data_IF_175668785680
#
_entry.id   IF_175668785680
#
_cell.length_a   1.000
_cell.length_b   1.000
_cell.length_c   1.000
_cell.angle_alpha   90.00
_cell.angle_beta   90.00
_cell.angle_gamma   90.00
#
_symmetry.space_group_name_H-M   'P 1'
#
loop_
_entity.id
_entity.type
_entity.pdbx_description
1 polymer ?
#
# COMPACT_ATOMS: atom_id res chain seq x y z
N UNK A 1 -24.61 -8.30 26.36
CA UNK A 1 -23.99 -8.35 28.09
C UNK A 1 -22.42 -7.99 27.22
N UNK A 2 -21.55 -6.99 27.64
CA UNK A 2 -20.13 -6.84 27.44
C UNK A 2 -19.43 -7.33 28.38
N UNK A 3 -19.00 -8.71 28.33
CA UNK A 3 -18.37 -9.54 29.72
C UNK A 3 -17.00 -8.54 29.50
N UNK A 4 -16.99 -8.02 30.69
CA UNK A 4 -15.72 -6.89 31.11
C UNK A 4 -14.56 -7.84 31.16
N UNK A 5 -13.88 -7.71 29.75
CA UNK A 5 -12.51 -8.37 29.56
C UNK A 5 -11.48 -7.63 31.59
N UNK A 6 -11.17 -8.63 32.00
CA UNK A 6 -10.51 -8.74 33.32
C UNK A 6 -9.16 -7.47 32.80
N UNK A 7 -9.38 -6.58 33.38
CA UNK A 7 -8.36 -5.29 33.45
C UNK A 7 -7.25 -6.25 33.68
N UNK A 8 -5.87 -6.82 33.73
CA UNK A 8 -5.01 -7.11 33.70
C UNK A 8 -4.29 -5.77 35.24
N UNK A 9 -4.18 -6.06 35.82
CA UNK A 9 -3.66 -5.29 37.30
C UNK A 9 -2.62 -4.45 36.51
N UNK A 10 -2.31 -3.16 36.72
CA UNK A 10 -1.24 -2.16 36.07
C UNK A 10 -0.32 -2.88 37.42
N UNK A 11 0.57 -3.63 36.24
CA UNK A 11 2.23 -3.69 37.15
C UNK A 11 3.68 -2.89 36.20
N UNK A 12 4.14 -2.26 37.10
CA UNK A 12 5.38 -2.10 36.58
C UNK A 12 5.98 -2.81 35.56
N UNK A 13 5.80 -3.71 35.20
CA UNK A 13 6.47 -5.10 34.05
C UNK A 13 5.23 -4.79 33.12
N UNK A 14 4.28 -3.83 32.93
CA UNK A 14 3.05 -3.80 32.09
C UNK A 14 3.23 -2.11 31.44
N UNK A 15 4.33 -1.88 31.86
CA UNK A 15 4.67 0.12 31.21
C UNK A 15 5.88 -0.18 30.14
N UNK A 16 6.65 -1.24 30.43
CA UNK A 16 7.34 -1.45 29.23
C UNK A 16 7.13 -2.47 28.05
N UNK A 17 5.96 -3.12 28.00
CA UNK A 17 5.21 -3.97 27.35
C UNK A 17 5.13 -3.62 25.94
N UNK A 18 4.65 -2.38 25.88
CA UNK A 18 3.76 -1.93 24.90
C UNK A 18 5.41 -1.31 24.00
N UNK A 19 6.48 -0.49 24.90
CA UNK A 19 7.52 -0.59 24.52
C UNK A 19 8.34 -1.41 23.65
N UNK A 20 8.04 -2.39 24.19
CA UNK A 20 8.73 -3.52 23.90
C UNK A 20 8.54 -4.42 22.81
N UNK A 21 7.01 -4.13 22.84
CA UNK A 21 6.30 -4.84 21.11
C UNK A 21 6.33 -3.75 20.29
N UNK A 22 5.78 -2.57 20.66
CA UNK A 22 6.95 -1.74 19.37
C UNK A 22 8.32 -1.50 18.78
N UNK A 23 9.26 -2.04 19.68
CA UNK A 23 10.31 -2.36 19.38
C UNK A 23 10.41 -3.53 18.71
N UNK A 24 9.90 -4.77 19.32
CA UNK A 24 9.89 -5.64 18.04
C UNK A 24 9.16 -5.83 16.49
N UNK A 25 8.21 -5.14 16.66
CA UNK A 25 7.71 -4.64 15.19
C UNK A 25 8.25 -3.88 14.62
N UNK A 26 9.23 -2.95 15.17
CA UNK A 26 10.22 -1.73 13.97
C UNK A 26 11.30 -2.84 13.60
N UNK A 27 12.00 -3.85 14.27
CA UNK A 27 12.69 -4.83 14.15
C UNK A 27 12.44 -5.66 13.35
N UNK A 28 11.27 -6.34 12.94
CA UNK A 28 10.26 -6.43 12.20
C UNK A 28 10.45 -5.99 10.94
N UNK A 29 10.45 -5.14 10.65
CA UNK A 29 9.88 -4.23 9.51
C UNK A 29 11.22 -3.77 9.00
N UNK A 30 12.51 -3.53 9.84
CA UNK A 30 13.67 -3.53 9.13
C UNK A 30 14.22 -4.57 8.50
N UNK A 31 13.77 -5.98 9.18
CA UNK A 31 14.34 -7.48 8.27
C UNK A 31 13.82 -7.08 7.36
N UNK A 32 12.23 -6.62 7.11
CA UNK A 32 11.50 -6.86 6.06
C UNK A 32 12.56 -5.98 5.04
N UNK A 33 12.54 -4.83 5.08
CA UNK A 33 12.81 -3.61 4.32
C UNK A 33 14.80 -4.12 4.37
N UNK A 34 15.34 -4.48 4.39
CA UNK A 34 16.51 -5.36 4.02
C UNK A 34 16.40 -6.13 3.38
N UNK A 35 15.22 -6.80 3.03
CA UNK A 35 15.24 -7.80 1.91
C UNK A 35 14.35 -7.61 0.57
N UNK A 36 14.14 -6.34 0.51
CA UNK A 36 13.03 -5.88 -0.27
C UNK A 36 13.83 -5.60 -1.17
N UNK A 37 13.46 -5.68 -2.69
CA UNK A 37 14.06 -5.60 -4.01
C UNK A 37 13.36 -4.04 -4.18
N UNK A 38 14.34 -3.13 -4.27
CA UNK A 38 14.06 -1.96 -4.31
C UNK A 38 14.01 -1.60 -6.12
N UNK A 39 14.72 -2.35 -6.81
CA UNK A 39 14.84 -2.23 -8.01
C UNK A 39 13.16 -2.38 -8.48
N UNK A 40 12.08 -3.22 -8.23
CA UNK A 40 10.62 -3.57 -8.61
C UNK A 40 10.06 -2.08 -8.35
N UNK A 41 10.30 -1.57 -7.33
CA UNK A 41 9.56 -0.40 -6.68
C UNK A 41 10.33 0.97 -7.50
N UNK A 42 11.51 0.89 -8.10
CA UNK A 42 11.94 1.75 -9.26
C UNK A 42 11.08 1.72 -10.58
N UNK A 43 11.29 0.76 -10.79
CA UNK A 43 9.73 0.44 -12.29
C UNK A 43 8.85 0.67 -11.64
N UNK A 44 8.01 0.72 -10.36
CA UNK A 44 6.68 1.24 -10.62
C UNK A 44 6.94 2.87 -10.20
N UNK A 45 7.92 3.52 -9.75
CA UNK A 45 7.87 4.72 -9.79
C UNK A 45 8.27 5.34 -11.32
N UNK A 46 8.65 4.55 -12.01
CA UNK A 46 9.11 4.81 -13.73
C UNK A 46 7.80 4.70 -14.49
N UNK A 47 7.11 3.72 -13.85
CA UNK A 47 5.55 3.61 -14.95
C UNK A 47 4.39 4.96 -14.24
N UNK A 48 4.18 5.07 -13.14
CA UNK A 48 3.66 6.03 -12.96
C UNK A 48 3.38 7.07 -13.37
N UNK A 49 4.40 8.16 -13.56
CA UNK A 49 4.10 8.89 -15.03
C UNK A 49 3.60 9.20 -16.72
N UNK A 50 3.67 7.40 -16.70
CA UNK A 50 3.71 6.97 -18.05
C UNK A 50 2.34 6.62 -18.03
N UNK A 51 1.24 6.23 -17.17
CA UNK A 51 0.16 6.20 -17.68
C UNK A 51 -0.81 7.14 -17.51
N UNK A 52 -1.99 6.63 -18.22
CA UNK A 52 -3.54 8.11 -18.07
C UNK A 52 -3.79 8.55 -17.12
N UNK A 53 -4.33 7.09 -16.10
CA UNK A 53 -4.60 7.02 -14.79
C UNK A 53 -3.88 5.78 -14.27
N UNK A 54 -3.80 6.35 -12.51
CA UNK A 54 -3.74 5.47 -11.77
C UNK A 54 -4.89 5.07 -10.80
N UNK A 55 -4.94 3.83 -11.04
CA UNK A 55 -5.71 3.24 -9.61
C UNK A 55 -5.39 2.74 -8.25
N UNK A 56 -5.99 2.91 -7.47
CA UNK A 56 -5.01 2.50 -5.99
C UNK A 56 -6.28 1.39 -5.48
N UNK A 57 -5.45 0.33 -5.42
CA UNK A 57 -7.13 -0.71 -4.48
C UNK A 57 -6.58 -1.70 -3.50
N UNK A 58 -7.05 -1.69 -2.44
CA UNK A 58 -6.94 -2.82 -0.79
C UNK A 58 -7.98 -2.70 -0.44
N UNK A 59 -8.19 -4.07 0.43
CA UNK A 59 -9.14 -3.78 1.36
C UNK A 59 -8.80 -4.46 2.84
N UNK A 60 -9.43 -3.22 3.98
CA UNK A 60 -9.31 -2.97 5.55
C UNK A 60 -7.77 -2.17 5.00
N UNK A 61 -6.96 -2.65 6.03
CA UNK A 61 -5.90 -1.79 6.26
C UNK A 61 -4.93 -1.59 5.34
N UNK A 62 -4.75 -2.47 4.25
CA UNK A 62 -4.42 -2.33 2.80
C UNK A 62 -5.22 -1.41 2.51
N UNK A 63 -6.12 -1.29 2.35
CA UNK A 63 -7.02 -0.14 2.13
C UNK A 63 -6.86 1.22 2.52
N UNK A 64 -6.10 1.12 3.54
CA UNK A 64 -5.75 2.68 3.57
C UNK A 64 -4.45 2.83 3.48
N UNK A 65 -3.34 1.90 3.66
CA UNK A 65 -2.33 2.21 2.84
C UNK A 65 -2.40 2.61 1.24
N UNK A 66 -3.42 1.74 0.74
CA UNK A 66 -4.02 2.17 -0.59
C UNK A 66 -4.35 4.03 -1.00
N UNK A 67 -5.45 4.57 -0.38
CA UNK A 67 -5.17 5.39 0.17
C UNK A 67 -4.21 6.63 0.41
N UNK A 68 -3.33 6.20 1.42
CA UNK A 68 -2.65 7.14 1.71
C UNK A 68 -1.42 7.53 0.59
N UNK A 69 -1.28 6.28 -0.50
CA UNK A 69 -0.18 6.29 -1.48
C UNK A 69 -1.26 7.13 -2.50
N UNK A 70 -2.70 6.82 -2.59
CA UNK A 70 -3.50 7.80 -3.04
C UNK A 70 -3.17 9.08 -3.77
N UNK A 71 -3.37 9.46 -2.65
CA UNK A 71 -2.96 10.77 -1.70
C UNK A 71 -1.55 11.19 -2.27
N UNK A 72 -0.79 10.82 -1.72
CA UNK A 72 0.94 11.57 -2.29
C UNK A 72 0.76 11.11 -3.63
N UNK A 73 0.29 10.36 -4.70
CA UNK A 73 0.50 10.85 -5.70
C UNK A 73 -0.42 11.60 -6.28
N UNK A 74 -2.01 12.19 -5.97
CA UNK A 74 -2.91 12.46 -6.24
C UNK A 74 -2.06 14.52 -5.90
N UNK A 75 -1.10 14.90 -5.12
CA UNK A 75 -0.11 15.87 -4.57
C UNK A 75 0.60 16.04 -5.64
N UNK A 76 1.32 15.27 -6.20
CA UNK A 76 2.68 15.37 -7.55
C UNK A 76 1.70 15.95 -9.06
N UNK A 77 0.02 15.97 -8.85
CA UNK A 77 -0.57 16.19 -9.89
C UNK A 77 -0.98 15.08 -10.82
N UNK A 78 -0.68 14.10 -10.41
CA UNK A 78 -1.41 12.46 -11.28
C UNK A 78 -2.58 12.47 -11.54
N UNK A 79 -3.12 12.08 -12.12
CA UNK A 79 -4.56 11.40 -12.06
C UNK A 79 -4.62 10.06 -11.28
N UNK A 80 -5.00 9.94 -10.07
CA UNK A 80 -5.42 9.02 -9.42
C UNK A 80 -6.67 8.94 -8.77
N UNK A 81 -7.32 7.46 -8.07
CA UNK A 81 -8.47 7.30 -8.06
C UNK A 81 -8.50 6.02 -7.58
N UNK A 82 -9.15 6.41 -5.88
CA UNK A 82 -9.84 4.87 -5.53
C UNK A 82 -11.00 4.21 -5.67
N UNK A 83 -11.24 3.23 -6.56
CA UNK A 83 -12.39 1.91 -6.90
C UNK A 83 -13.18 2.19 -6.02
N UNK A 84 -14.70 2.33 -5.93
CA UNK A 84 -15.82 2.21 -4.94
C UNK A 84 -15.62 3.66 -4.74
N UNK A 85 -15.38 4.65 -4.66
CA UNK A 85 -15.46 5.96 -4.58
C UNK A 85 -16.45 6.60 -5.78
N UNK A 86 -17.80 7.27 -5.53
CA UNK A 86 -18.49 7.87 -6.16
C UNK A 86 -18.29 8.46 -7.71
N UNK A 87 -16.98 9.46 -7.39
CA UNK A 87 -16.15 9.82 -8.62
C UNK A 87 -15.23 9.35 -9.06
N UNK A 88 -15.10 8.19 -8.90
CA UNK A 88 -14.28 7.28 -9.77
C UNK A 88 -14.26 6.69 -11.07
N UNK A 89 -13.78 7.53 -12.37
CA UNK A 89 -13.78 7.36 -13.71
C UNK A 89 -13.95 5.80 -14.25
N UNK A 90 -14.37 5.40 -15.56
CA UNK A 90 -13.59 4.26 -16.22
C UNK A 90 -12.32 3.83 -16.34
N UNK A 91 -12.19 2.44 -15.77
CA UNK A 91 -10.48 2.25 -16.18
C UNK A 91 -10.44 1.63 -17.28
N UNK A 92 -9.49 1.68 -17.75
CA UNK A 92 -9.37 0.79 -19.87
C UNK A 92 -7.73 1.11 -20.15
N UNK A 93 -8.01 0.63 -21.59
CA UNK A 93 -6.00 0.83 -21.99
C UNK A 93 -4.87 2.14 -21.84
N UNK A 94 -3.99 1.59 -21.37
CA UNK A 94 -3.31 2.88 -20.91
C UNK A 94 -3.02 3.35 -19.51
N UNK A 95 -3.95 2.74 -18.57
CA UNK A 95 -4.66 3.03 -17.23
C UNK A 95 -3.77 2.19 -16.44
N UNK A 96 -3.29 2.28 -14.99
CA UNK A 96 -2.51 1.52 -14.28
C UNK A 96 -3.75 1.09 -13.07
N UNK A 97 -3.33 -0.09 -12.50
CA UNK A 97 -3.83 -0.68 -11.16
C UNK A 97 -2.68 -0.73 -10.05
N UNK A 98 -3.02 0.06 -8.94
CA UNK A 98 -2.20 -1.04 -8.29
C UNK A 98 -2.74 -1.39 -6.96
N UNK A 99 -2.65 -2.72 -7.27
CA UNK A 99 -3.27 -3.88 -5.85
C UNK A 99 -2.73 -3.80 -4.90
N UNK A 100 -2.95 -3.50 -3.30
CA UNK A 100 -2.14 -4.13 -2.52
C UNK A 100 -3.30 -4.75 -1.58
N UNK A 101 -2.57 -6.06 -1.33
CA UNK A 101 -2.78 -7.18 -0.49
C UNK A 101 -1.81 -7.81 0.40
N UNK A 102 -1.89 -8.23 1.79
CA UNK A 102 -0.67 -8.78 2.35
C UNK A 102 -0.99 -9.80 1.78
N UNK A 103 -1.79 -10.83 1.63
CA UNK A 103 -2.37 -12.28 1.86
C UNK A 103 -1.95 -12.85 0.22
N UNK A 104 -2.56 -11.82 -0.79
CA UNK A 104 -3.08 -11.98 -1.82
C UNK A 104 -4.40 -12.87 -2.56
N UNK A 105 -5.00 -13.03 -1.41
CA UNK A 105 -6.09 -13.83 -1.43
C UNK A 105 -7.31 -13.08 -1.29
N UNK A 106 -7.35 -12.17 -0.67
CA UNK A 106 -8.47 -10.65 -0.64
C UNK A 106 -9.30 -11.06 -1.51
N UNK A 107 -10.18 -11.26 -1.59
CA UNK A 107 -11.76 -11.30 -2.95
C UNK A 107 -12.07 -10.00 -3.46
N UNK A 108 -11.60 -8.95 -2.90
CA UNK A 108 -12.19 -7.50 -3.20
C UNK A 108 -11.26 -6.74 -4.52
N UNK A 109 -9.78 -6.99 -4.08
CA UNK A 109 -8.46 -6.66 -4.49
C UNK A 109 -8.66 -7.31 -5.41
N UNK A 110 -8.64 -8.47 -5.52
CA UNK A 110 -8.55 -9.28 -6.16
C UNK A 110 -9.65 -9.70 -7.61
N UNK A 111 -10.90 -8.90 -7.16
CA UNK A 111 -12.01 -8.65 -8.16
C UNK A 111 -11.52 -7.23 -9.46
N UNK A 112 -11.21 -6.58 -7.80
CA UNK A 112 -10.71 -5.49 -8.79
C UNK A 112 -9.88 -5.37 -9.92
N UNK A 113 -9.02 -6.10 -9.42
CA UNK A 113 -7.99 -6.60 -10.32
C UNK A 113 -8.04 -7.05 -11.96
N UNK A 114 -8.55 -8.23 -11.60
CA UNK A 114 -9.62 -9.17 -12.57
C UNK A 114 -10.40 -7.79 -13.53
N UNK A 115 -11.09 -7.23 -12.51
CA UNK A 115 -11.78 -6.41 -14.00
C UNK A 115 -10.98 -4.93 -14.56
N UNK A 116 -9.81 -4.91 -13.70
CA UNK A 116 -8.83 -4.15 -14.18
C UNK A 116 -8.62 -4.82 -15.73
N UNK A 117 -7.94 -6.02 -15.65
CA UNK A 117 -7.30 -6.88 -16.78
C UNK A 117 -8.02 -6.98 -17.69
N UNK A 118 -9.71 -7.39 -17.76
CA UNK A 118 -10.40 -7.29 -18.53
C UNK A 118 -10.96 -6.01 -19.49
N UNK A 119 -10.40 -4.72 -19.02
CA UNK A 119 -10.64 -3.00 -19.71
C UNK A 119 -9.46 -3.06 -20.04
N UNK A 120 -8.43 -4.06 -20.15
CA UNK A 120 -7.30 -3.58 -21.01
C UNK A 120 -5.98 -2.88 -19.98
N UNK A 121 -6.35 -2.53 -18.58
CA UNK A 121 -5.53 -1.96 -18.05
C UNK A 121 -4.10 -2.51 -17.46
N UNK A 122 -2.85 -1.97 -17.59
CA UNK A 122 -2.14 -2.46 -16.28
C UNK A 122 -2.37 -2.58 -15.39
N UNK A 123 -1.85 -4.30 -14.58
CA UNK A 123 -2.14 -4.32 -13.41
C UNK A 123 -0.46 -4.62 -12.60
N UNK A 124 -0.22 -3.54 -11.55
CA UNK A 124 0.80 -3.92 -10.56
C UNK A 124 -0.01 -4.28 -9.18
N UNK A 125 0.70 -5.20 -8.51
CA UNK A 125 0.15 -6.13 -6.71
C UNK A 125 1.48 -5.94 -6.27
N UNK A 126 1.43 -5.21 -4.89
CA UNK A 126 1.62 -5.22 -3.91
C UNK A 126 0.96 -6.45 -3.40
N UNK A 127 2.43 -7.18 -2.42
CA UNK A 127 1.90 -8.36 -1.89
C UNK A 127 2.79 -8.98 -0.95
N UNK A 128 2.68 -9.66 0.07
CA UNK A 128 3.28 -10.79 0.75
C UNK A 128 3.43 -12.30 0.27
N UNK A 129 2.51 -12.52 -0.39
CA UNK A 129 2.05 -13.46 -1.25
C UNK A 129 2.04 -13.70 -2.23
N UNK A 130 3.51 -14.57 -3.16
CA UNK A 130 4.25 -14.35 -4.54
C UNK A 130 3.64 -14.88 -5.03
N UNK A 131 2.66 -16.20 -4.61
CA UNK A 131 2.32 -17.38 -5.10
C UNK A 131 0.88 -17.26 -5.28
N UNK A 132 0.27 -16.24 -4.90
CA UNK A 132 -1.34 -15.97 -5.06
C UNK A 132 -1.99 -15.82 -6.00
N UNK A 133 -3.55 -16.01 -6.02
CA UNK A 133 -4.37 -15.99 -7.35
C UNK A 133 -4.09 -14.37 -7.85
N UNK A 134 -3.78 -13.35 -6.92
CA UNK A 134 -3.67 -11.85 -7.42
C UNK A 134 -2.18 -12.01 -7.66
N UNK A 135 -1.28 -12.44 -7.32
CA UNK A 135 -0.27 -12.90 -7.82
C UNK A 135 0.12 -12.67 -9.24
N UNK A 136 -0.55 -14.15 -9.22
CA UNK A 136 -0.54 -14.95 -11.15
C UNK A 136 -1.52 -14.31 -12.00
N UNK A 137 -2.40 -13.01 -11.77
CA UNK A 137 -3.12 -12.75 -12.45
C UNK A 137 -2.16 -11.33 -12.82
N UNK A 138 -1.39 -10.49 -11.86
CA UNK A 138 -0.59 -9.13 -12.49
C UNK A 138 0.33 -9.21 -13.77
N UNK A 139 0.27 -8.62 -14.28
CA UNK A 139 1.41 -8.25 -15.06
C UNK A 139 2.80 -8.06 -14.50
N UNK A 140 2.66 -7.21 -13.22
CA UNK A 140 3.97 -7.27 -12.32
C UNK A 140 3.42 -7.66 -10.74
N UNK A 141 4.11 -8.41 -9.86
CA UNK A 141 4.57 -8.15 -8.76
C UNK A 141 5.83 -7.73 -7.95
N UNK A 142 5.39 -6.69 -6.86
CA UNK A 142 6.40 -6.11 -5.96
C UNK A 142 5.91 -7.03 -5.30
N UNK A 143 6.78 -7.24 -4.37
CA UNK A 143 6.87 -8.43 -3.52
C UNK A 143 7.58 -8.02 -1.78
N UNK A 144 7.02 -7.70 -0.97
CA UNK A 144 7.49 -7.22 0.15
C UNK A 144 7.28 -8.87 0.97
N UNK A 145 8.74 -9.09 1.12
CA UNK A 145 8.85 -10.05 1.78
C UNK A 145 8.77 -10.61 3.33
N UNK A 146 7.51 -10.32 3.58
CA UNK A 146 7.15 -10.28 5.44
C UNK A 146 8.19 -11.70 5.40
N UNK A 147 8.78 -11.81 6.89
CA UNK A 147 8.38 -13.12 7.81
C UNK A 147 7.82 -13.01 8.81
N UNK A 148 6.46 -13.93 9.28
CA UNK A 148 6.21 -13.66 10.83
C UNK A 148 4.93 -14.89 10.06
N UNK A 149 4.96 -16.21 11.25
CA UNK A 149 4.20 -16.91 11.36
C UNK A 149 2.67 -16.50 11.46
N UNK A 150 2.31 -15.53 12.68
CA UNK A 150 1.04 -15.12 12.79
C UNK A 150 0.67 -14.11 12.04
N UNK A 151 -0.69 -14.37 11.44
CA UNK A 151 -1.21 -13.76 10.53
C UNK A 151 -1.10 -12.24 11.14
N UNK A 152 -1.58 -12.30 12.33
CA UNK A 152 -1.88 -10.32 12.94
C UNK A 152 -0.56 -9.37 12.75
N UNK A 153 0.47 -10.51 12.85
CA UNK A 153 1.91 -9.51 12.91
C UNK A 153 2.36 -9.21 11.77
N UNK A 154 2.00 -10.31 11.06
CA UNK A 154 2.36 -10.31 9.19
C UNK A 154 1.95 -9.43 8.28
N UNK A 155 0.33 -9.21 8.88
CA UNK A 155 -0.36 -7.73 8.24
C UNK A 155 0.11 -6.48 8.94
N UNK A 156 0.79 -6.64 10.14
CA UNK A 156 0.98 -4.88 10.74
C UNK A 156 2.58 -5.12 10.28
N UNK A 157 3.18 -5.65 9.89
CA UNK A 157 4.75 -5.74 9.34
C UNK A 157 4.36 -5.16 7.70
N UNK A 158 4.12 -6.13 7.04
CA UNK A 158 3.24 -5.96 5.29
C UNK A 158 2.74 -4.47 5.62
N UNK A 159 2.02 -3.91 6.26
CA UNK A 159 1.50 -2.34 6.14
C UNK A 159 2.21 -1.56 6.11
N UNK A 160 2.76 -1.77 7.03
CA UNK A 160 4.21 -0.75 7.67
C UNK A 160 5.17 -0.84 6.75
N UNK A 161 5.41 -1.86 6.25
CA UNK A 161 6.78 -1.96 4.84
C UNK A 161 6.07 -1.30 3.73
N UNK A 162 5.04 -1.55 3.68
CA UNK A 162 4.21 -1.25 2.12
C UNK A 162 4.23 0.40 1.81
N UNK A 163 3.54 1.16 3.35
CA UNK A 163 3.51 2.25 3.29
C UNK A 163 4.85 2.99 3.18
N UNK A 164 6.25 2.62 3.89
CA UNK A 164 7.44 2.76 3.86
C UNK A 164 8.10 2.76 2.17
N UNK A 165 7.90 1.54 1.64
CA UNK A 165 8.17 1.25 0.54
C UNK A 165 7.67 2.34 -0.39
N UNK A 166 5.84 2.44 -0.56
CA UNK A 166 5.50 3.90 -1.13
C UNK A 166 5.70 4.83 -1.11
N UNK A 167 6.06 5.11 0.18
CA UNK A 167 6.46 7.20 0.56
C UNK A 167 8.13 6.77 -0.42
N UNK A 168 8.84 5.59 -0.18
CA UNK A 168 10.37 5.73 -1.26
C UNK A 168 10.00 5.68 -2.77
N UNK A 169 8.83 5.47 -3.16
CA UNK A 169 8.55 5.40 -4.63
C UNK A 169 8.09 6.71 -4.64
N UNK A 170 7.34 7.69 -3.77
CA UNK A 170 6.59 9.24 -4.19
C UNK A 170 7.91 10.06 -3.79
N UNK A 171 9.16 9.59 -3.14
CA UNK A 171 10.69 10.74 -2.91
C UNK A 171 11.04 10.77 -4.07
N UNK A 172 10.84 9.56 -5.07
CA UNK A 172 11.92 9.31 -6.19
C UNK A 172 11.08 10.19 -7.48
N UNK A 173 9.71 9.27 -7.00
CA UNK A 173 8.98 10.14 -8.29
C UNK A 173 9.06 12.07 -8.20
N UNK A 174 8.50 12.70 -6.90
CA UNK A 174 8.34 14.08 -7.12
C UNK A 174 10.08 14.10 -7.40
N UNK A 175 10.99 14.07 -7.11
CA UNK A 175 12.33 14.52 -7.65
C UNK A 175 12.36 14.51 -8.77
N UNK A 176 11.92 13.39 -9.44
CA UNK A 176 11.95 12.89 -10.82
C UNK A 176 10.91 14.30 -11.99
N UNK A 177 9.53 14.23 -11.34
CA UNK A 177 9.23 15.20 -11.20
C UNK A 177 9.72 16.77 -11.39
N UNK A 178 10.39 16.89 -10.70
CA UNK A 178 10.61 18.34 -9.98
C UNK A 178 9.73 18.86 -9.67
N UNK A 179 9.27 18.35 -8.24
CA UNK A 179 7.53 18.63 -8.13
C UNK A 179 8.48 19.64 -6.88
N UNK A 180 7.28 21.40 -7.27
CA UNK A 180 7.41 22.33 -6.62
C UNK A 180 6.59 22.17 -5.32
N UNK A 181 7.04 22.68 -4.37
CA UNK A 181 6.49 22.79 -2.84
C UNK A 181 5.65 24.09 -2.95
N UNK A 182 5.23 24.82 -3.60
CA UNK A 182 4.15 25.56 -3.76
C UNK A 182 2.73 24.98 -4.55
N UNK A 183 3.27 24.44 -5.62
CA UNK A 183 2.34 23.32 -6.53
C UNK A 183 1.68 22.43 -5.35
N UNK A 184 2.40 21.40 -4.07
CA UNK A 184 1.74 20.30 -3.48
C UNK A 184 1.00 21.56 -2.67
N UNK A 185 1.53 22.58 -1.90
CA UNK A 185 0.47 23.40 -0.79
C UNK A 185 -0.86 23.63 -1.53
N UNK A 186 -0.65 24.20 -3.34
CA UNK A 186 -2.28 24.34 -4.00
C UNK A 186 -2.81 23.12 -3.94
N UNK A 187 -2.47 21.90 -4.29
CA UNK A 187 -3.00 20.76 -4.11
C UNK A 187 -3.62 20.20 -2.73
N UNK A 188 -2.76 20.45 -1.86
CA UNK A 188 -3.27 20.00 -0.77
C UNK A 188 -5.16 20.26 -0.17
N UNK A 189 -5.48 19.44 0.11
CA UNK A 189 -6.97 19.85 1.06
C UNK A 189 -7.22 20.62 1.82
N UNK A 190 -8.44 21.83 1.08
CA UNK A 190 -8.70 23.15 1.74
C UNK A 190 -9.73 23.43 2.67
N UNK A 191 -10.72 22.05 2.50
CA UNK A 191 -11.95 22.29 2.85
C UNK A 191 -11.81 21.79 4.23
N UNK A 192 -10.86 21.50 5.06
CA UNK A 192 -11.17 21.36 6.43
C UNK A 192 -9.87 22.03 7.49
#
# INVERSE_FOLDING_TARGET
PQDNLPLVAEDASNRDAVREAGQDLLGRIQATMARVDWASFLELADLLPRVGKTFVAGAGRSGLVARSFGMRLMHTGLPVFIPGETNTPAIGPGDLLVGISCTGATGYTDFIARRARQHGAKVVVLTAGGDSDLARDADKVVLIPVQAEDIVLRAAVFEHAASLCLDAVFNVLSRRLKFDLEEYRKRHANLE
#
